data_IF_816840363843
#
_entry.id   IF_816840363843
#
_cell.length_a   1.000
_cell.length_b   1.000
_cell.length_c   1.000
_cell.angle_alpha   90.00
_cell.angle_beta   90.00
_cell.angle_gamma   90.00
#
_symmetry.space_group_name_H-M   'P 1'
#
loop_
_entity.id
_entity.type
_entity.pdbx_description
1 polymer ?
#
# COMPACT_ATOMS: atom_id res chain seq x y z
N UNK A 1 -4.64 -2.96 -5.72
CA UNK A 1 -5.85 -2.37 -4.40
C UNK A 1 -6.14 -3.87 -3.86
N UNK A 2 -5.94 -3.55 -2.83
CA UNK A 2 -6.18 -4.78 -1.53
C UNK A 2 -5.38 -4.46 -0.21
N UNK A 3 -5.46 -5.37 0.63
CA UNK A 3 -4.56 -6.18 1.69
C UNK A 3 -3.63 -7.17 1.46
N UNK A 4 -2.32 -7.19 1.69
CA UNK A 4 -1.40 -8.18 1.09
C UNK A 4 -0.53 -7.99 2.10
N UNK A 5 -0.55 -9.70 2.46
CA UNK A 5 0.11 -9.69 4.42
C UNK A 5 1.64 -11.03 3.52
N UNK A 6 2.58 -10.38 4.29
CA UNK A 6 4.08 -11.02 4.38
C UNK A 6 4.01 -12.17 5.51
N UNK A 7 4.85 -12.48 5.78
CA UNK A 7 5.13 -12.79 7.44
C UNK A 7 5.16 -11.56 8.58
N UNK A 8 5.89 -10.91 8.41
CA UNK A 8 5.73 -10.02 9.99
C UNK A 8 5.22 -9.02 9.49
N UNK A 9 4.87 -8.26 8.40
CA UNK A 9 4.64 -6.74 7.32
C UNK A 9 2.88 -7.13 6.08
N UNK A 10 2.51 -6.15 6.19
CA UNK A 10 1.57 -6.12 5.30
C UNK A 10 1.43 -4.84 4.79
N UNK A 11 1.28 -4.66 3.26
CA UNK A 11 0.53 -3.66 2.54
C UNK A 11 -0.56 -3.78 2.20
N UNK A 12 -0.82 -2.32 2.25
CA UNK A 12 -2.40 -1.86 2.15
C UNK A 12 -2.54 -0.75 1.11
N UNK A 13 -2.91 -1.10 0.44
CA UNK A 13 -2.90 -0.32 -0.99
C UNK A 13 -4.38 -0.11 -1.74
N UNK A 14 -4.67 1.52 -1.12
CA UNK A 14 -5.69 2.27 -1.32
C UNK A 14 -5.98 3.25 -3.11
N UNK A 15 -6.99 3.48 -3.55
CA UNK A 15 -6.47 4.19 -4.54
C UNK A 15 -6.75 5.46 -3.96
N UNK A 16 -6.49 6.39 -4.91
CA UNK A 16 -6.45 7.91 -4.75
C UNK A 16 -7.50 8.64 -5.58
N UNK A 17 -7.80 9.98 -4.99
CA UNK A 17 -8.70 10.87 -5.84
C UNK A 17 -7.53 11.26 -7.30
N UNK A 18 -6.16 11.21 -6.92
CA UNK A 18 -5.17 11.59 -7.67
C UNK A 18 -5.17 10.70 -9.05
N UNK A 19 -5.38 11.05 -10.25
CA UNK A 19 -5.70 9.94 -11.53
C UNK A 19 -4.34 9.58 -11.63
N UNK A 20 -3.75 8.18 -11.49
CA UNK A 20 -2.28 7.37 -11.43
C UNK A 20 -1.63 6.72 -10.39
N UNK A 21 -2.15 7.98 -9.51
CA UNK A 21 -1.60 7.57 -7.74
C UNK A 21 -2.47 6.78 -7.36
N UNK A 22 -1.69 5.83 -6.06
CA UNK A 22 -2.55 4.90 -5.22
C UNK A 22 -1.66 5.55 -4.02
N UNK A 23 -2.22 4.85 -2.45
CA UNK A 23 -1.54 5.10 -1.10
C UNK A 23 -1.35 3.82 -0.99
N UNK A 24 0.00 3.84 -0.50
CA UNK A 24 0.43 2.05 0.21
C UNK A 24 0.62 2.80 1.52
N UNK A 25 -0.15 1.72 2.52
CA UNK A 25 0.45 1.99 3.97
C UNK A 25 1.34 0.86 3.99
N UNK A 26 2.46 0.50 4.83
CA UNK A 26 3.20 -0.15 5.24
C UNK A 26 2.96 -0.60 6.61
N UNK A 27 2.45 -1.66 6.99
CA UNK A 27 2.09 -1.91 8.73
C UNK A 27 3.29 -3.11 9.20
N UNK A 28 3.91 -3.15 10.58
CA UNK A 28 4.22 -4.36 10.75
C UNK A 28 4.81 -4.58 12.25
N UNK A 29 4.85 -5.59 13.22
CA UNK A 29 4.98 -5.39 14.36
C UNK A 29 4.22 -3.91 15.20
N UNK A 30 3.32 -3.30 15.25
CA UNK A 30 2.22 -2.46 15.67
C UNK A 30 2.64 -0.85 15.15
N UNK A 31 3.70 -0.77 14.33
CA UNK A 31 4.13 0.44 13.56
C UNK A 31 3.63 0.44 11.80
N UNK A 32 3.24 1.89 11.62
CA UNK A 32 2.67 2.18 10.56
C UNK A 32 3.56 3.07 9.61
N UNK A 33 3.57 2.73 8.50
CA UNK A 33 4.27 4.00 7.52
C UNK A 33 3.05 4.25 6.31
N UNK A 34 3.72 5.51 5.23
CA UNK A 34 2.87 5.74 4.49
C UNK A 34 3.64 5.92 3.50
N UNK A 35 2.57 5.76 2.33
CA UNK A 35 3.84 6.38 0.70
C UNK A 35 2.86 6.37 -0.25
N UNK A 36 2.73 7.33 -1.21
CA UNK A 36 2.19 7.67 -2.64
C UNK A 36 3.41 7.03 -3.24
N UNK A 37 1.91 6.00 -4.33
CA UNK A 37 2.56 5.85 -5.24
C UNK A 37 2.28 6.28 -6.95
N UNK A 38 3.18 5.93 -7.68
CA UNK A 38 1.93 6.31 -9.05
C UNK A 38 2.11 4.43 -9.79
N UNK A 39 0.62 4.07 -10.25
CA UNK A 39 0.59 3.04 -11.01
C UNK A 39 0.65 3.09 -12.34
N UNK A 40 1.68 2.10 -12.91
CA UNK A 40 2.02 2.25 -14.47
C UNK A 40 2.03 1.12 -14.46
N UNK A 41 1.81 0.85 -16.30
CA UNK A 41 1.74 -0.91 -16.49
C UNK A 41 1.78 -1.52 -15.73
N UNK A 42 0.95 -1.93 -14.53
CA UNK A 42 0.84 -3.02 -13.37
C UNK A 42 1.88 -2.73 -12.51
N UNK A 43 2.51 -1.79 -12.59
CA UNK A 43 3.76 -1.44 -11.23
C UNK A 43 3.52 0.00 -10.60
N UNK A 44 3.47 -0.47 -9.55
CA UNK A 44 3.57 0.68 -8.67
C UNK A 44 4.89 1.50 -8.10
N UNK A 45 5.14 2.64 -8.88
CA UNK A 45 6.56 3.47 -8.14
C UNK A 45 6.23 4.19 -6.85
N UNK A 46 6.91 4.06 -5.46
CA UNK A 46 6.42 4.79 -4.59
C UNK A 46 7.50 6.18 -5.02
N UNK A 47 7.12 7.03 -4.02
CA UNK A 47 7.78 8.28 -3.45
C UNK A 47 9.16 8.06 -3.28
N UNK A 48 9.49 7.43 -2.32
CA UNK A 48 10.46 7.02 -1.63
C UNK A 48 11.07 5.88 -2.68
N UNK A 49 11.30 5.38 -3.44
CA UNK A 49 12.35 4.57 -4.61
C UNK A 49 11.30 3.52 -4.59
N UNK A 50 10.48 3.27 -3.87
CA UNK A 50 10.21 1.68 -3.84
C UNK A 50 9.59 1.07 -5.04
N UNK A 51 9.27 -0.10 -5.41
CA UNK A 51 8.47 -0.30 -6.43
C UNK A 51 7.63 -1.67 -5.49
N UNK A 52 5.98 -2.13 -6.28
CA UNK A 52 5.36 -3.16 -6.31
C UNK A 52 5.00 -3.93 -7.83
N UNK A 53 4.80 -4.79 -7.11
CA UNK A 53 4.34 -5.42 -8.45
C UNK A 53 3.83 -6.75 -8.70
N UNK A 54 2.67 -6.98 -9.14
CA UNK A 54 2.03 -8.51 -8.78
C UNK A 54 2.22 -9.33 -9.61
N UNK A 55 2.01 -11.02 -9.29
CA UNK A 55 2.23 -11.75 -10.07
C UNK A 55 1.49 -12.99 -9.56
N UNK A 56 0.37 -13.31 -10.39
CA UNK A 56 -0.60 -14.30 -9.84
C UNK A 56 -1.33 -13.48 -8.65
N UNK A 57 -1.48 -14.16 -7.59
CA UNK A 57 -1.96 -14.07 -5.97
C UNK A 57 -0.64 -13.36 -5.31
N UNK A 58 0.36 -13.00 -5.48
CA UNK A 58 1.43 -12.90 -5.23
C UNK A 58 1.77 -11.13 -5.68
N UNK A 59 2.01 -10.43 -4.30
CA UNK A 59 2.82 -9.08 -4.86
C UNK A 59 4.43 -8.98 -4.25
N UNK A 60 5.08 -9.02 -5.36
CA UNK A 60 6.63 -8.82 -4.93
C UNK A 60 6.42 -7.11 -4.85
N UNK A 61 7.66 -7.05 -3.81
CA UNK A 61 8.33 -5.81 -3.26
C UNK A 61 9.99 -5.62 -3.44
N UNK A 62 10.61 -4.74 -4.10
CA UNK A 62 12.03 -4.18 -3.73
C UNK A 62 11.85 -2.81 -3.85
N UNK A 63 13.00 -2.17 -4.21
CA UNK A 63 13.89 -0.74 -3.98
C UNK A 63 14.70 -0.89 -5.65
N UNK A 64 13.94 0.24 -6.48
CA UNK A 64 14.85 0.61 -7.41
C UNK A 64 16.04 1.90 -7.24
N UNK A 65 16.93 1.35 -7.39
CA UNK A 65 18.15 2.86 -7.71
C UNK A 65 18.35 2.90 -8.92
N UNK A 66 18.51 4.00 -9.89
CA UNK A 66 18.93 4.15 -11.19
C UNK A 66 18.82 2.80 -12.22
N UNK A 67 17.31 2.58 -12.02
CA UNK A 67 16.42 1.79 -12.97
C UNK A 67 17.23 0.08 -12.43
N UNK A 68 17.83 0.26 -11.73
CA UNK A 68 18.49 -1.46 -10.95
C UNK A 68 18.07 -1.38 -9.66
N UNK A 69 17.08 -2.73 -9.42
CA UNK A 69 16.98 -3.28 -8.03
C UNK A 69 18.59 -3.47 -6.89
N UNK A 70 18.30 -2.36 -5.71
CA UNK A 70 19.29 -2.73 -4.97
C UNK A 70 18.85 -2.89 -3.74
N UNK A 71 17.63 -3.48 -3.49
CA UNK A 71 17.13 -3.96 -2.66
C UNK A 71 16.21 -4.98 -2.92
N UNK A 72 15.83 -6.14 -2.75
CA UNK A 72 14.64 -6.94 -2.38
C UNK A 72 14.10 -6.93 -1.29
N UNK A 73 12.97 -7.30 -0.67
CA UNK A 73 12.41 -7.31 0.87
C UNK A 73 13.23 -8.59 1.50
N UNK A 74 14.13 -9.24 0.76
CA UNK A 74 14.64 -10.42 1.67
C UNK A 74 13.74 -11.67 1.47
N UNK A 75 12.20 -11.51 1.95
CA UNK A 75 11.60 -11.89 2.83
C UNK A 75 10.55 -12.42 1.18
N UNK A 76 9.53 -13.52 1.50
CA UNK A 76 8.84 -14.58 1.02
C UNK A 76 7.55 -13.36 0.97
N UNK A 77 7.40 -13.24 -1.02
CA UNK A 77 6.40 -12.58 -1.20
C UNK A 77 5.06 -12.04 -0.78
N UNK A 78 4.50 -10.76 -0.61
CA UNK A 78 3.37 -10.67 0.03
C UNK A 78 2.51 -11.58 -0.84
N UNK A 79 1.33 -12.34 0.15
CA UNK A 79 0.80 -13.59 -0.21
C UNK A 79 -0.58 -13.18 0.00
N UNK A 80 -1.79 -14.20 -0.20
CA UNK A 80 -2.88 -13.88 0.24
C UNK A 80 -3.86 -12.80 0.02
N UNK A 81 -3.63 -12.04 -1.26
CA UNK A 81 -4.67 -11.00 -1.53
C UNK A 81 -6.06 -10.72 -0.61
N UNK A 82 -6.54 -9.46 -0.04
CA UNK A 82 -7.41 -9.76 0.68
C UNK A 82 -8.14 -8.26 0.40
N UNK A 83 -9.59 -8.87 0.41
CA UNK A 83 -10.31 -7.21 0.10
C UNK A 83 -9.58 -6.02 1.11
N UNK A 84 -9.48 -4.54 0.10
CA UNK A 84 -9.41 -3.55 0.89
C UNK A 84 -10.19 -3.23 2.39
N UNK A 85 -9.67 -3.21 3.59
CA UNK A 85 -10.35 -2.74 4.78
C UNK A 85 -10.34 -1.49 4.69
N UNK A 86 -11.26 -0.65 5.07
CA UNK A 86 -11.61 0.84 5.60
C UNK A 86 -10.28 0.94 6.53
N UNK A 87 -9.61 1.91 6.88
CA UNK A 87 -8.87 3.14 7.16
C UNK A 87 -8.51 3.27 8.98
N UNK A 88 -9.92 3.07 9.15
CA UNK A 88 -10.18 2.85 10.60
C UNK A 88 -9.89 1.94 11.11
N UNK A 89 -10.02 0.23 10.66
CA UNK A 89 -9.52 -0.71 10.97
C UNK A 89 -8.25 -1.15 11.32
N UNK A 90 -6.94 -0.14 9.62
CA UNK A 90 -6.34 -0.28 9.96
C UNK A 90 -5.49 0.59 10.84
N UNK A 91 -5.82 1.40 11.14
CA UNK A 91 -5.47 2.15 12.27
C UNK A 91 -5.95 1.73 13.85
N UNK A 92 -6.59 1.21 14.11
CA UNK A 92 -6.64 -0.08 15.33
C UNK A 92 -5.60 -1.21 15.58
N UNK A 93 -4.58 -1.29 14.26
CA UNK A 93 -3.70 -2.37 14.47
C UNK A 93 -2.26 -1.69 14.55
N UNK A 94 -2.50 -0.73 14.59
CA UNK A 94 -1.13 0.65 14.68
C UNK A 94 -0.84 1.32 16.44
N UNK A 95 0.16 0.61 16.90
CA UNK A 95 0.09 1.03 18.09
C UNK A 95 -0.05 2.46 18.36
N UNK A 96 1.35 2.34 17.66
CA UNK A 96 2.25 3.86 18.06
C UNK A 96 1.68 4.99 17.29
N UNK A 97 0.89 5.84 18.50
CA UNK A 97 0.55 7.15 18.40
C UNK A 97 1.18 8.39 17.48
N UNK A 98 2.31 8.39 17.35
CA UNK A 98 2.91 8.95 16.34
C UNK A 98 2.29 8.38 15.03
N UNK A 99 2.94 7.38 14.48
CA UNK A 99 2.38 6.60 13.55
C UNK A 99 0.90 6.74 13.25
N UNK A 100 0.27 6.27 13.87
CA UNK A 100 -1.35 6.40 13.70
C UNK A 100 -2.05 8.05 13.39
N UNK A 101 -1.48 8.37 14.07
CA UNK A 101 -1.58 10.08 13.70
C UNK A 101 -1.54 10.57 12.17
N UNK A 102 0.37 10.17 11.80
CA UNK A 102 0.61 10.56 10.64
C UNK A 102 0.15 10.09 9.63
N UNK A 103 -0.20 8.59 9.91
CA UNK A 103 -0.68 7.70 8.56
C UNK A 103 -2.41 8.31 8.38
N UNK A 104 -2.79 8.59 9.57
CA UNK A 104 -4.30 9.20 9.25
C UNK A 104 -4.18 10.62 8.51
N UNK A 105 -3.32 11.32 8.98
CA UNK A 105 -3.21 12.89 8.32
C UNK A 105 -2.62 12.90 6.99
N UNK A 106 -1.78 11.92 6.52
CA UNK A 106 -1.13 11.46 4.98
C UNK A 106 -2.16 10.85 4.03
N UNK A 107 -2.72 10.09 4.71
CA UNK A 107 -4.05 9.03 3.75
C UNK A 107 -5.07 10.69 3.59
N UNK A 108 -5.44 11.35 4.18
CA UNK A 108 -6.44 12.91 4.04
C UNK A 108 -5.93 13.37 2.90
N UNK A 109 -4.74 14.16 3.54
CA UNK A 109 -3.94 14.48 2.85
C UNK A 109 -3.46 14.24 1.10
N UNK A 110 -3.28 13.09 0.27
CA UNK A 110 -2.97 11.99 -0.23
C UNK A 110 -4.63 12.07 -1.18
N UNK A 111 -5.72 12.52 -0.60
CA UNK A 111 -6.52 11.96 -1.10
C UNK A 111 -7.10 10.79 -1.70
N UNK A 112 -6.42 9.72 -0.47
CA UNK A 112 -6.90 8.29 -0.24
C UNK A 112 -8.07 7.96 0.06
N UNK A 113 -8.60 7.12 -0.62
CA UNK A 113 -10.23 6.71 -0.52
C UNK A 113 -10.59 4.93 -0.12
N UNK A 114 -11.01 5.53 1.22
CA UNK A 114 -10.62 4.11 2.26
C UNK A 114 -11.75 3.13 1.76
N UNK A 115 -12.51 3.15 1.10
CA UNK A 115 -13.59 2.01 0.27
C UNK A 115 -13.75 2.25 -0.81
N UNK A 116 -13.70 1.29 -1.54
CA UNK A 116 -13.94 0.88 -3.08
C UNK A 116 -14.61 2.18 -3.04
N UNK A 117 -14.79 3.23 -4.36
CA UNK A 117 -16.06 4.04 -4.41
C UNK A 117 -16.97 2.63 -5.10
N UNK A 118 -18.38 2.75 -5.41
CA UNK A 118 -19.19 1.61 -5.79
C UNK A 118 -19.28 2.14 -7.21
N UNK A 119 -18.47 1.37 -7.68
CA UNK A 119 -18.77 1.33 -8.79
C UNK A 119 -20.30 0.64 -9.01
N UNK A 120 -21.42 1.38 -8.57
CA UNK A 120 -22.48 0.75 -9.50
C UNK A 120 -21.81 0.34 -11.09
N UNK A 121 -22.23 -0.95 -11.27
CA UNK A 121 -21.68 -1.52 -12.66
C UNK A 121 -23.07 -1.47 -13.55
N UNK A 122 -23.09 0.08 -14.39
CA UNK A 122 -23.45 0.30 -15.41
C UNK A 122 -23.86 -0.65 -15.99
N UNK A 123 -25.19 -1.49 -16.42
CA UNK A 123 -25.62 -2.29 -17.27
C UNK A 123 -24.90 -3.59 -18.05
#
# INVERSE_FOLDING_TARGET
MGVWYGYENSKHIYPSKTKGCVCVISTGEGYGDFDIGVLSNGVITTSRGGVLFKEGNYLGSGLLRDGKFVENNGEIPFHSPRPLEPLTKLLGNIFESPDKSQVSQQFKDAGCISSRPFINGGK
#
